data_IF_544971183922
#
_entry.id   IF_544971183922
#
_cell.length_a   1.000
_cell.length_b   1.000
_cell.length_c   1.000
_cell.angle_alpha   90.00
_cell.angle_beta   90.00
_cell.angle_gamma   90.00
#
_symmetry.space_group_name_H-M   'P 1'
#
loop_
_entity.id
_entity.type
_entity.pdbx_description
1 polymer ?
#
# COMPACT_ATOMS: atom_id res chain seq x y z
N UNK A 1 5.29 18.09 -8.55
CA UNK A 1 4.44 18.35 -7.08
C UNK A 1 4.55 16.68 -6.67
N UNK A 2 4.08 16.58 -5.53
CA UNK A 2 4.67 15.02 -4.82
C UNK A 2 3.03 14.82 -3.97
N UNK A 3 2.66 13.51 -4.33
CA UNK A 3 1.48 13.39 -3.53
C UNK A 3 2.05 12.41 -2.33
N UNK A 4 1.44 12.28 -1.01
CA UNK A 4 1.85 11.48 0.36
C UNK A 4 0.89 10.43 -0.04
N UNK A 5 1.38 9.25 0.09
CA UNK A 5 1.05 7.93 0.21
C UNK A 5 1.55 7.45 1.48
N UNK A 6 0.86 6.63 1.84
CA UNK A 6 1.01 5.81 3.33
C UNK A 6 1.82 4.24 2.76
N UNK A 7 2.93 3.64 2.93
CA UNK A 7 3.21 2.37 2.75
C UNK A 7 3.14 1.69 4.09
N UNK A 8 2.13 0.31 4.07
CA UNK A 8 2.94 -0.82 4.81
C UNK A 8 3.93 -1.56 5.03
N UNK A 9 5.12 -1.31 5.85
CA UNK A 9 6.24 -1.97 5.86
C UNK A 9 5.86 -2.98 6.72
N UNK A 10 6.55 -4.58 6.13
CA UNK A 10 6.52 -5.45 7.02
C UNK A 10 7.30 -5.38 8.49
N UNK A 11 7.82 -5.55 9.48
CA UNK A 11 8.17 -5.68 10.54
C UNK A 11 8.59 -6.62 11.05
N UNK A 12 8.49 -8.05 10.72
CA UNK A 12 8.55 -9.21 11.19
C UNK A 12 9.80 -9.63 10.89
N UNK A 13 10.71 -10.26 11.90
CA UNK A 13 11.65 -10.86 11.57
C UNK A 13 11.60 -12.12 10.56
N UNK A 14 12.65 -12.16 9.40
CA UNK A 14 12.72 -13.15 8.31
C UNK A 14 13.08 -14.23 8.77
N UNK A 15 13.29 -14.93 10.32
CA UNK A 15 13.06 -16.45 10.45
C UNK A 15 11.66 -16.32 11.31
N UNK A 16 11.08 -15.44 11.16
CA UNK A 16 9.80 -15.74 12.32
C UNK A 16 8.69 -16.91 11.34
N UNK A 17 8.33 -18.36 11.39
CA UNK A 17 7.32 -19.22 11.03
C UNK A 17 6.25 -18.31 10.75
N UNK A 18 5.67 -18.84 9.36
CA UNK A 18 5.04 -18.94 8.43
C UNK A 18 3.30 -18.95 9.60
N UNK A 19 3.26 -19.47 10.35
CA UNK A 19 2.24 -19.75 11.32
C UNK A 19 2.14 -19.00 12.51
N UNK A 20 3.10 -18.59 12.65
CA UNK A 20 3.24 -17.70 14.09
C UNK A 20 2.12 -16.00 13.15
N UNK A 21 0.48 -16.31 13.44
CA UNK A 21 0.35 -15.37 13.15
C UNK A 21 0.42 -13.89 14.28
N UNK A 22 -0.07 -12.87 13.33
CA UNK A 22 0.52 -11.34 14.41
C UNK A 22 0.94 -10.75 13.05
N UNK A 23 0.34 -9.08 13.50
CA UNK A 23 0.38 -8.01 12.91
C UNK A 23 1.60 -6.83 13.81
N UNK A 24 2.78 -7.30 12.39
CA UNK A 24 3.72 -6.60 12.67
C UNK A 24 4.27 -5.97 11.80
N UNK A 25 3.42 -4.67 11.08
CA UNK A 25 3.65 -3.54 10.54
C UNK A 25 4.07 -2.09 10.75
N UNK A 26 4.53 -1.21 10.47
CA UNK A 26 4.90 -0.16 10.48
C UNK A 26 4.06 0.64 8.83
N UNK A 27 3.84 2.01 9.13
CA UNK A 27 2.84 2.55 8.61
C UNK A 27 4.90 3.45 7.62
N UNK A 28 4.85 4.02 6.42
CA UNK A 28 6.04 4.92 6.21
C UNK A 28 5.32 5.68 5.26
N UNK A 29 5.52 7.32 5.23
CA UNK A 29 4.81 7.71 4.19
C UNK A 29 6.16 8.34 3.32
N UNK A 30 5.70 7.51 1.77
CA UNK A 30 6.25 7.49 0.50
C UNK A 30 5.88 8.60 -0.03
N UNK A 31 6.49 9.77 -0.70
CA UNK A 31 6.58 11.14 -1.35
C UNK A 31 6.10 10.68 -3.20
N UNK A 32 5.64 10.37 -3.37
CA UNK A 32 4.93 9.94 -4.67
C UNK A 32 5.35 11.12 -5.80
N UNK A 33 6.17 11.06 -7.02
CA UNK A 33 6.92 11.93 -7.86
C UNK A 33 6.09 11.84 -8.72
N UNK A 34 4.92 12.56 -8.81
CA UNK A 34 3.61 12.78 -9.87
C UNK A 34 3.90 13.89 -10.53
N UNK A 35 5.16 14.92 -10.55
CA UNK A 35 5.62 15.93 -11.25
C UNK A 35 6.54 15.58 -12.43
N UNK A 36 6.92 14.04 -12.04
CA UNK A 36 7.64 13.95 -13.21
C UNK A 36 7.30 12.97 -14.44
N UNK A 37 7.21 13.90 -15.86
CA UNK A 37 6.92 13.46 -17.32
C UNK A 37 7.08 12.00 -17.51
N UNK A 38 8.45 11.73 -17.54
CA UNK A 38 9.01 10.31 -18.27
C UNK A 38 8.20 9.50 -17.46
N UNK A 39 8.05 8.86 -17.76
CA UNK A 39 7.46 7.17 -16.71
C UNK A 39 8.44 6.25 -16.39
N UNK A 40 9.86 6.24 -16.86
CA UNK A 40 10.62 5.27 -16.42
C UNK A 40 11.41 6.32 -15.65
N UNK A 41 11.58 7.27 -15.67
CA UNK A 41 12.36 8.10 -14.61
C UNK A 41 11.58 8.16 -13.38
N UNK A 42 10.32 8.14 -13.40
CA UNK A 42 8.89 7.99 -12.35
C UNK A 42 9.27 6.59 -11.81
N UNK A 43 9.17 5.55 -12.46
CA UNK A 43 9.33 4.25 -12.04
C UNK A 43 11.02 4.09 -11.14
N UNK A 44 12.09 4.93 -11.81
CA UNK A 44 13.24 4.95 -10.42
C UNK A 44 13.23 5.67 -9.75
N UNK A 45 12.40 6.59 -9.73
CA UNK A 45 12.65 7.72 -8.42
C UNK A 45 11.60 7.16 -7.51
N UNK A 46 10.79 6.46 -7.66
CA UNK A 46 9.94 5.58 -6.81
C UNK A 46 10.52 4.56 -5.86
N UNK A 47 11.27 3.80 -7.12
CA UNK A 47 12.48 2.73 -6.31
C UNK A 47 13.31 2.94 -5.62
N UNK A 48 13.85 4.52 -5.98
CA UNK A 48 14.59 4.48 -5.37
C UNK A 48 14.23 5.42 -3.70
N UNK A 49 13.09 5.96 -4.11
CA UNK A 49 12.43 6.85 -2.41
C UNK A 49 11.93 5.28 -1.49
N UNK A 50 11.07 4.12 -2.01
CA UNK A 50 11.33 3.15 -1.52
C UNK A 50 12.25 2.18 -0.99
N UNK A 51 13.34 2.01 -1.50
CA UNK A 51 14.80 1.60 -0.86
C UNK A 51 15.05 2.25 0.45
N UNK A 52 15.36 4.17 0.15
CA UNK A 52 15.35 4.56 1.14
C UNK A 52 14.30 4.71 2.16
N UNK A 53 13.10 4.46 2.15
CA UNK A 53 12.29 4.08 2.98
C UNK A 53 12.46 2.98 3.80
N UNK A 54 12.78 1.46 3.02
CA UNK A 54 12.97 0.54 3.61
C UNK A 54 14.29 0.14 4.88
N UNK A 55 14.96 1.01 4.45
CA UNK A 55 16.37 1.04 4.97
C UNK A 55 16.41 2.06 6.18
N UNK A 56 15.64 2.82 6.43
CA UNK A 56 15.17 3.75 7.75
C UNK A 56 14.51 3.51 8.58
N UNK A 57 14.87 3.64 9.75
CA UNK A 57 13.96 3.78 11.11
C UNK A 57 12.73 4.11 11.22
N UNK A 58 12.32 4.69 10.03
CA UNK A 58 11.23 5.56 10.19
C UNK A 58 9.59 4.55 10.44
N UNK A 59 9.50 3.21 9.75
CA UNK A 59 8.47 2.58 9.97
C UNK A 59 8.61 1.79 11.35
N UNK A 60 9.75 1.63 12.04
CA UNK A 60 9.91 1.27 13.16
C UNK A 60 8.90 2.30 14.58
N UNK A 61 10.11 3.31 14.16
CA UNK A 61 9.46 4.45 15.23
C UNK A 61 7.91 4.43 14.77
N UNK A 62 7.27 4.28 13.49
CA UNK A 62 5.49 4.63 13.18
C UNK A 62 4.71 3.23 13.81
N UNK A 63 5.70 2.25 13.96
CA UNK A 63 5.19 0.78 15.10
C UNK A 63 5.08 1.43 16.04
N UNK A 64 6.42 1.68 17.01
CA UNK A 64 6.40 2.17 18.43
C UNK A 64 5.32 2.95 18.39
N UNK A 65 5.44 4.63 18.11
CA UNK A 65 4.43 5.42 18.08
C UNK A 65 2.79 4.85 17.97
N UNK A 66 2.63 4.07 16.87
CA UNK A 66 1.01 3.38 17.46
C UNK A 66 0.99 2.42 18.27
N UNK A 67 2.25 1.51 19.19
CA UNK A 67 2.01 0.75 20.30
C UNK A 67 1.70 2.10 21.18
N UNK A 68 2.52 3.02 21.30
CA UNK A 68 1.97 4.06 22.33
C UNK A 68 0.88 4.99 22.49
N UNK A 69 0.56 4.45 21.24
CA UNK A 69 -1.16 5.37 21.16
C UNK A 69 -2.01 4.57 21.50
N UNK A 70 -1.98 3.14 21.49
CA UNK A 70 -2.99 2.22 22.16
C UNK A 70 -3.18 1.99 23.40
N UNK A 71 -2.22 2.57 24.53
CA UNK A 71 -2.07 3.00 25.65
C UNK A 71 -3.10 4.42 25.90
N UNK A 72 -3.20 5.13 24.91
CA UNK A 72 -3.35 6.67 25.14
C UNK A 72 -5.03 6.21 25.75
N UNK A 73 -5.65 7.15 26.08
CA UNK A 73 -7.06 7.09 26.16
C UNK A 73 -7.70 8.02 25.12
N UNK A 74 -8.96 7.32 24.45
CA UNK A 74 -9.55 7.92 23.28
C UNK A 74 -9.67 9.21 22.66
N UNK A 75 -9.81 10.29 23.21
CA UNK A 75 -9.36 11.71 23.05
C UNK A 75 -7.95 11.55 22.48
N UNK A 76 -6.58 10.92 23.30
CA UNK A 76 -5.34 11.03 22.84
C UNK A 76 -5.49 10.44 21.53
N UNK A 77 -5.86 8.88 21.28
CA UNK A 77 -5.85 8.06 20.06
C UNK A 77 -6.24 9.16 18.56
N UNK A 78 -7.53 9.20 18.97
CA UNK A 78 -8.06 10.50 17.95
C UNK A 78 -7.49 11.85 17.40
N UNK A 79 -7.00 12.20 18.57
CA UNK A 79 -6.13 13.30 18.31
C UNK A 79 -4.65 12.64 17.29
N UNK A 80 -4.05 12.04 17.86
CA UNK A 80 -2.73 11.49 16.91
C UNK A 80 -3.50 10.72 15.66
N UNK A 81 -4.31 10.05 15.80
CA UNK A 81 -4.76 9.47 14.05
C UNK A 81 -4.94 10.75 13.18
N UNK A 82 -5.51 11.98 13.82
CA UNK A 82 -6.02 12.72 13.27
C UNK A 82 -4.63 13.56 12.40
N UNK A 83 -3.55 13.68 13.28
CA UNK A 83 -2.56 14.05 12.43
C UNK A 83 -1.77 12.64 11.42
N UNK A 84 -1.80 12.22 11.70
CA UNK A 84 -1.63 11.03 10.36
C UNK A 84 -2.40 11.40 9.04
N UNK A 85 -3.90 11.28 9.57
CA UNK A 85 -4.84 11.42 8.14
C UNK A 85 -4.70 12.61 7.42
N UNK A 86 -4.44 13.99 7.99
CA UNK A 86 -4.54 14.96 7.57
C UNK A 86 -3.03 15.36 6.52
N UNK A 87 -2.48 13.95 6.56
CA UNK A 87 -1.51 14.46 5.98
C UNK A 87 -0.99 13.35 4.79
N UNK A 88 -2.07 12.24 4.83
CA UNK A 88 -1.96 11.48 3.87
C UNK A 88 -3.19 11.38 2.71
N UNK A 89 -2.87 10.89 1.79
CA UNK A 89 -3.97 11.42 0.51
C UNK A 89 -3.70 9.88 0.11
N UNK A 90 -3.59 8.84 0.08
CA UNK A 90 -3.39 7.46 -0.02
C UNK A 90 -2.77 6.65 0.59
N UNK A 91 -4.04 5.14 0.71
CA UNK A 91 -2.28 4.21 1.33
C UNK A 91 -2.75 3.34 0.01
N UNK A 92 -1.36 2.63 0.23
CA UNK A 92 -0.81 2.20 -1.06
C UNK A 92 0.00 0.56 -0.48
N UNK A 93 -0.78 -0.44 -1.05
CA UNK A 93 0.12 -1.81 -0.46
C UNK A 93 0.25 -2.13 -1.72
N UNK A 94 1.56 -3.01 -1.44
CA UNK A 94 2.30 -4.47 -2.46
C UNK A 94 2.23 -5.41 -2.10
N UNK A 95 1.42 -6.43 -2.32
CA UNK A 95 1.90 -8.18 -1.43
C UNK A 95 2.59 -8.57 -2.72
N UNK A 96 3.20 -9.34 -2.30
CA UNK A 96 3.89 -10.90 -3.33
C UNK A 96 3.16 -11.95 -2.71
N UNK A 97 2.06 -12.56 -3.33
CA UNK A 97 1.26 -13.63 -3.72
C UNK A 97 1.93 -15.03 -4.23
N UNK A 98 1.21 -16.17 -4.45
CA UNK A 98 1.93 -17.21 -4.47
C UNK A 98 2.37 -16.81 -6.04
N UNK A 99 3.54 -17.88 -6.43
CA UNK A 99 3.95 -18.02 -7.63
C UNK A 99 3.37 -19.34 -8.54
N UNK A 100 2.56 -19.99 -7.76
CA UNK A 100 1.49 -21.14 -8.03
C UNK A 100 0.46 -21.05 -7.64
N UNK A 101 -0.64 -21.45 -8.67
CA UNK A 101 -1.88 -21.61 -8.84
C UNK A 101 -2.60 -21.98 -7.53
N UNK A 102 -3.27 -21.36 -7.06
CA UNK A 102 -3.78 -22.41 -5.67
C UNK A 102 -4.95 -23.08 -5.66
N UNK A 103 -5.56 -24.25 -4.97
CA UNK A 103 -6.25 -24.93 -5.19
C UNK A 103 -7.24 -25.05 -3.36
N UNK A 104 -7.89 -24.57 -4.02
CA UNK A 104 -9.66 -24.65 -2.57
C UNK A 104 -10.49 -25.92 -3.09
N UNK A 105 -10.31 -26.41 -2.00
CA UNK A 105 -11.06 -27.64 -2.60
C UNK A 105 -11.86 -28.56 -3.62
N UNK A 106 -10.27 -28.45 -4.37
CA UNK A 106 -9.99 -29.40 -5.57
C UNK A 106 -9.99 -28.28 -6.73
N UNK A 107 -10.84 -27.06 -6.37
CA UNK A 107 -11.07 -26.12 -7.93
C UNK A 107 -9.64 -25.40 -7.61
N UNK A 108 -9.15 -24.67 -8.61
CA UNK A 108 -8.72 -23.78 -9.35
C UNK A 108 -9.26 -22.46 -8.90
N UNK A 109 -8.03 -21.37 -8.38
CA UNK A 109 -8.48 -20.20 -7.77
C UNK A 109 -7.65 -19.53 -9.13
N UNK A 110 -8.49 -18.43 -9.61
CA UNK A 110 -7.75 -18.06 -10.84
C UNK A 110 -7.21 -16.89 -10.34
N UNK A 111 -7.96 -16.09 -9.72
CA UNK A 111 -7.49 -14.48 -9.47
C UNK A 111 -7.94 -14.66 -7.55
N UNK A 112 -6.48 -13.67 -7.07
CA UNK A 112 -6.88 -13.43 -5.64
C UNK A 112 -6.71 -11.47 -5.86
N UNK A 113 -7.96 -10.95 -5.33
CA UNK A 113 -7.50 -9.46 -4.67
C UNK A 113 -7.89 -9.43 -3.74
N UNK A 114 -7.26 -8.47 -2.75
CA UNK A 114 -7.48 -8.16 -1.58
C UNK A 114 -7.72 -6.62 -1.44
N UNK A 115 -8.57 -6.00 -0.48
CA UNK A 115 -9.00 -4.60 -0.28
C UNK A 115 -7.59 -3.86 1.03
N UNK A 116 -7.16 -2.82 0.34
CA UNK A 116 -6.77 -1.94 1.65
C UNK A 116 -7.67 -1.54 2.51
N UNK A 117 -7.62 -1.30 3.87
CA UNK A 117 -8.56 -0.53 4.42
C UNK A 117 -7.84 0.58 4.65
N UNK A 118 -8.33 1.60 4.76
CA UNK A 118 -8.70 3.18 4.63
C UNK A 118 -9.37 3.53 5.80
N UNK A 119 -8.67 4.31 6.56
CA UNK A 119 -9.42 4.98 8.19
C UNK A 119 -9.41 6.37 7.88
N UNK A 120 -10.54 6.66 8.60
CA UNK A 120 -10.74 8.86 8.73
C UNK A 120 -10.51 9.56 7.57
N UNK A 121 -10.49 10.01 6.99
CA UNK A 121 -10.02 11.32 5.37
C UNK A 121 -9.41 10.66 4.88
N UNK A 122 -8.85 9.82 4.94
CA UNK A 122 -7.92 8.75 3.86
C UNK A 122 -9.07 8.12 2.64
N UNK A 123 -9.43 9.18 1.51
CA UNK A 123 -10.34 7.99 0.99
C UNK A 123 -9.93 7.54 -0.38
N UNK A 124 -8.62 6.96 -0.23
CA UNK A 124 -7.61 6.67 -1.52
C UNK A 124 -7.20 5.30 -0.81
N UNK A 125 -6.96 3.77 -1.21
CA UNK A 125 -7.07 2.71 -1.10
C UNK A 125 -6.33 1.78 -2.31
N UNK A 126 -5.32 1.78 -2.54
CA UNK A 126 -4.56 1.32 -3.45
C UNK A 126 -4.03 -0.42 -3.00
N UNK A 127 -4.52 -1.22 -3.57
CA UNK A 127 -3.99 -2.84 -3.58
C UNK A 127 -3.18 -3.47 -4.57
N UNK A 128 -2.11 -4.04 -4.66
CA UNK A 128 -1.26 -4.41 -5.84
C UNK A 128 -0.99 -6.06 -5.62
N UNK A 129 -1.13 -6.98 -5.95
CA UNK A 129 -0.72 -8.23 -5.72
C UNK A 129 -0.34 -8.76 -7.01
N UNK A 130 0.97 -9.86 -6.83
CA UNK A 130 1.26 -10.55 -7.60
C UNK A 130 0.71 -12.13 -7.31
N UNK A 131 0.54 -12.51 -8.23
CA UNK A 131 -0.29 -14.25 -8.38
C UNK A 131 -0.15 -15.11 -9.38
N UNK A 132 0.37 -16.16 -9.19
CA UNK A 132 0.16 -17.43 -10.73
C UNK A 132 1.20 -16.08 -11.94
N UNK A 133 2.16 -15.39 -11.79
CA UNK A 133 2.36 -14.60 -12.54
C UNK A 133 1.08 -13.21 -13.35
N UNK A 134 0.63 -13.11 -12.35
CA UNK A 134 -0.49 -12.00 -12.84
C UNK A 134 0.05 -10.99 -11.67
N UNK A 135 -0.55 -9.63 -12.09
CA UNK A 135 -0.69 -8.43 -11.29
C UNK A 135 -1.73 -8.40 -11.05
N UNK A 136 -2.64 -8.18 -10.11
CA UNK A 136 -4.20 -7.77 -9.64
C UNK A 136 -3.80 -6.42 -9.26
N UNK A 137 -4.96 -5.46 -9.43
CA UNK A 137 -4.95 -4.04 -8.67
C UNK A 137 -6.21 -3.68 -8.31
N UNK A 138 -6.24 -3.37 -7.13
CA UNK A 138 -7.87 -3.34 -6.39
C UNK A 138 -7.59 -1.36 -6.02
N UNK A 139 -8.58 -0.98 -6.60
CA UNK A 139 -8.78 0.41 -5.85
C UNK A 139 -9.55 0.66 -4.97
N UNK A 140 -9.90 0.72 -4.23
CA UNK A 140 -11.25 1.64 -3.10
C UNK A 140 -10.91 3.02 -3.03
N UNK A 141 -12.28 3.82 -3.17
CA UNK A 141 -11.85 5.29 -3.02
C UNK A 141 -13.39 5.32 -2.65
N UNK A 142 -13.35 6.84 -1.90
CA UNK A 142 -14.65 7.43 -1.30
C UNK A 142 -15.36 8.17 -2.47
N UNK A 143 -16.64 7.91 -2.92
CA UNK A 143 -17.43 8.52 -3.88
C UNK A 143 -17.59 9.84 -4.29
N UNK A 144 -17.40 10.70 -2.80
CA UNK A 144 -17.48 11.88 -2.37
C UNK A 144 -16.05 12.86 -3.86
N UNK A 145 -14.98 11.63 -2.97
CA UNK A 145 -13.57 12.25 -3.80
C UNK A 145 -13.30 11.27 -4.90
N UNK A 146 -13.52 10.78 -5.59
CA UNK A 146 -14.02 10.13 -7.06
C UNK A 146 -14.97 9.56 -7.59
N UNK A 147 -15.56 10.11 -8.34
CA UNK A 147 -16.52 10.16 -9.06
C UNK A 147 -16.97 8.93 -9.92
N UNK A 148 -15.73 8.51 -10.74
CA UNK A 148 -15.58 8.19 -11.74
C UNK A 148 -14.53 6.41 -11.34
N UNK A 149 -14.12 5.93 -10.88
CA UNK A 149 -13.60 5.12 -10.22
C UNK A 149 -12.82 4.25 -11.27
N UNK A 150 -13.84 3.64 -12.17
CA UNK A 150 -13.52 3.06 -13.68
C UNK A 150 -12.64 4.06 -13.96
N UNK A 151 -12.18 5.26 -14.82
CA UNK A 151 -11.36 5.56 -15.45
C UNK A 151 -9.93 5.70 -14.61
N UNK A 152 -9.98 5.51 -13.84
CA UNK A 152 -8.74 5.58 -12.90
C UNK A 152 -7.88 4.04 -13.25
N UNK A 153 -8.75 3.39 -13.13
CA UNK A 153 -8.58 1.37 -13.44
C UNK A 153 -8.33 1.62 -15.17
N UNK A 154 -8.82 2.04 -15.77
CA UNK A 154 -8.77 1.81 -17.15
C UNK A 154 -7.57 2.81 -17.85
N UNK A 155 -7.06 3.76 -16.94
CA UNK A 155 -5.58 4.11 -17.10
C UNK A 155 -4.52 3.50 -16.79
N UNK A 156 -4.46 2.41 -15.23
CA UNK A 156 -3.84 1.97 -14.34
C UNK A 156 -3.16 0.77 -15.65
N UNK A 157 -4.29 0.12 -16.38
CA UNK A 157 -3.93 -0.89 -17.11
C UNK A 157 -3.08 -0.58 -18.47
N UNK A 158 -3.88 0.85 -18.83
CA UNK A 158 -2.65 1.78 -20.07
C UNK A 158 -1.11 1.96 -19.84
N UNK A 159 -0.92 2.57 -18.97
CA UNK A 159 -0.12 2.82 -17.91
C UNK A 159 1.17 1.72 -17.87
N UNK A 160 0.46 0.58 -16.91
CA UNK A 160 1.28 -0.77 -16.71
C UNK A 160 1.35 -1.40 -18.13
N UNK A 161 0.51 -1.75 -19.17
CA UNK A 161 0.84 -2.11 -20.42
C UNK A 161 2.36 -1.61 -21.19
N UNK A 162 2.42 0.08 -20.99
CA UNK A 162 3.65 0.77 -21.54
C UNK A 162 4.91 0.37 -20.91
N UNK A 163 4.60 0.28 -19.73
CA UNK A 163 6.04 -0.18 -18.56
C UNK A 163 6.17 -1.74 -18.87
N UNK A 164 5.45 -2.32 -19.21
CA UNK A 164 5.78 -4.30 -19.43
C UNK A 164 6.42 -3.72 -20.97
N UNK A 165 6.08 -3.10 -22.22
CA UNK A 165 7.14 -2.99 -23.11
C UNK A 165 8.07 -2.28 -23.40
N UNK A 166 9.02 -1.80 -21.94
CA UNK A 166 10.42 -1.12 -22.17
C UNK A 166 11.32 -2.06 -21.12
#
# INVERSE_FOLDING_TARGET
QDIRAMVPVNLRPLDQPPWELGNRFGLAPLLMPIGIDNPVERVYEVRRRMGELKDNYQPLLAYGVLALAGLLIKPGQDALMGLFQAKTTAIVTNVRGPDTPLRLCGAGVSDVVFWVTTAGDIGLGVSIMSYAGAVQFGLRTDEALCAEPQAVIDQFVAEFDKLTLL
#
